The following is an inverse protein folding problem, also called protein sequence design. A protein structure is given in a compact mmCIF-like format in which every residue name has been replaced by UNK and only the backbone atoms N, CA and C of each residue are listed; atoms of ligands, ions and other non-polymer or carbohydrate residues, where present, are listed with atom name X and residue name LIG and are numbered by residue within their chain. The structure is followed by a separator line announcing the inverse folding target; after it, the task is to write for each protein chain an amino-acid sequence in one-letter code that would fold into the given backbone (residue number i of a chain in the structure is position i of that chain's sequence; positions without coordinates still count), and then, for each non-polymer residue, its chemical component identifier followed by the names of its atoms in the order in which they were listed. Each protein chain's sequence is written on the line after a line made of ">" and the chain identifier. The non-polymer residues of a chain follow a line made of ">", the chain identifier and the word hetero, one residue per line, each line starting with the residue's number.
data_IF_189600435243
#
_entry.id   IF_189600435243
#
_cell.length_a   1.000
_cell.length_b   1.000
_cell.length_c   1.000
_cell.angle_alpha   90.00
_cell.angle_beta   90.00
_cell.angle_gamma   90.00
#
_symmetry.space_group_name_H-M   'P 1'
#
loop_
_entity.id
_entity.type
_entity.pdbx_description
1 polymer ?
#
# COMPACT_ATOMS: atom_id res chain seq x y z
N UNK A 1 13.51 19.81 -4.57
CA UNK A 1 12.99 18.59 -4.68
C UNK A 1 12.01 17.92 -3.78
N UNK A 2 10.84 17.97 -3.27
CA UNK A 2 10.72 17.35 -2.37
C UNK A 2 11.00 15.77 -2.80
N UNK A 3 12.01 14.88 -1.75
CA UNK A 3 12.66 13.64 -1.34
C UNK A 3 11.22 12.99 -0.93
N UNK A 4 10.15 12.50 -1.54
CA UNK A 4 8.96 11.81 -1.14
C UNK A 4 9.66 10.22 -0.95
N UNK A 5 8.65 9.70 0.43
CA UNK A 5 8.64 8.60 1.10
C UNK A 5 8.60 7.38 -0.80
N UNK A 6 9.24 7.08 -1.40
CA UNK A 6 9.31 5.99 -2.68
C UNK A 6 10.60 5.05 -2.28
N UNK A 7 10.55 3.89 -1.97
CA UNK A 7 11.40 2.46 -2.22
C UNK A 7 11.43 2.82 -3.27
N UNK A 8 12.92 3.07 -3.37
CA UNK A 8 13.93 3.38 -5.26
C UNK A 8 14.33 1.69 -5.17
N UNK A 9 14.61 1.69 -6.03
CA UNK A 9 14.92 0.22 -6.59
C UNK A 9 16.34 0.32 -6.44
N UNK A 10 17.33 1.29 -6.48
CA UNK A 10 18.81 2.01 -5.80
C UNK A 10 19.11 2.18 -4.25
N UNK A 11 17.57 1.82 -3.46
CA UNK A 11 17.93 2.10 -1.96
C UNK A 11 17.20 3.11 -1.42
N UNK A 12 16.48 2.52 -0.11
CA UNK A 12 15.76 3.76 0.51
C UNK A 12 16.59 4.77 1.03
N UNK A 13 16.55 5.98 1.59
CA UNK A 13 17.16 6.69 1.91
C UNK A 13 18.27 6.02 3.39
N UNK A 14 19.02 7.02 3.32
CA UNK A 14 20.05 6.91 4.35
C UNK A 14 19.72 7.25 5.46
N UNK A 15 20.00 6.74 7.19
CA UNK A 15 19.04 7.71 8.23
C UNK A 15 19.85 8.95 8.58
N UNK A 16 20.59 9.14 7.86
CA UNK A 16 21.00 10.86 7.94
C UNK A 16 19.96 11.72 7.00
N UNK A 17 20.14 11.22 5.39
CA UNK A 17 18.56 11.40 5.06
C UNK A 17 17.95 11.96 5.59
N UNK A 18 17.12 10.56 6.34
CA UNK A 18 15.53 10.56 7.11
C UNK A 18 15.44 11.86 8.71
N UNK A 19 16.85 11.89 9.02
CA UNK A 19 16.68 13.00 10.07
C UNK A 19 16.82 14.18 9.10
N UNK A 20 17.72 14.63 8.47
CA UNK A 20 18.09 15.80 8.06
C UNK A 20 16.90 16.56 7.52
N UNK A 21 16.03 15.74 6.71
CA UNK A 21 14.71 16.15 5.76
C UNK A 21 13.48 15.92 6.55
N UNK A 22 13.67 15.77 7.93
CA UNK A 22 12.28 15.06 8.77
C UNK A 22 11.10 14.53 8.05
N UNK A 23 12.24 13.24 7.50
CA UNK A 23 11.00 12.38 6.27
C UNK A 23 10.37 11.57 7.49
N UNK A 24 9.38 11.60 7.39
CA UNK A 24 8.32 10.47 7.78
C UNK A 24 8.23 8.99 6.94
N UNK A 25 8.87 8.83 6.06
CA UNK A 25 9.17 8.19 4.94
C UNK A 25 9.28 6.10 5.15
N UNK A 26 10.60 6.49 5.99
CA UNK A 26 10.79 5.30 6.56
C UNK A 26 10.14 4.54 7.59
N UNK A 27 9.07 4.62 7.87
CA UNK A 27 8.04 3.86 9.21
C UNK A 27 6.91 2.77 8.34
N UNK A 28 7.34 2.13 7.33
CA UNK A 28 6.74 0.55 7.10
C UNK A 28 8.05 0.09 5.92
N UNK A 29 9.45 -0.04 7.10
CA UNK A 29 9.95 -1.39 6.34
C UNK A 29 8.96 -2.97 6.71
N UNK A 30 9.23 -3.45 5.61
CA UNK A 30 8.34 -5.06 5.89
C UNK A 30 8.48 -5.65 6.91
N UNK A 31 8.07 -6.89 7.28
CA UNK A 31 8.84 -7.80 7.90
C UNK A 31 9.78 -8.31 7.90
N UNK A 32 10.35 -8.80 6.46
CA UNK A 32 11.58 -9.36 5.90
C UNK A 32 12.43 -8.41 6.32
N UNK A 33 12.52 -6.83 6.26
CA UNK A 33 13.27 -6.10 6.32
C UNK A 33 13.72 -5.46 7.85
N UNK A 34 12.88 -5.69 8.61
CA UNK A 34 13.05 -5.63 10.14
C UNK A 34 13.61 -7.22 10.58
N UNK A 35 13.30 -8.48 9.74
CA UNK A 35 14.00 -9.36 10.28
C UNK A 35 15.90 -9.16 9.73
N UNK A 36 16.02 -8.39 8.72
CA UNK A 36 17.13 -8.69 8.07
C UNK A 36 18.22 -7.26 8.75
N UNK A 37 17.22 -6.99 9.65
CA UNK A 37 18.31 -5.52 10.13
C UNK A 37 18.36 -4.36 9.34
N UNK A 38 17.78 -4.17 8.27
CA UNK A 38 17.47 -3.35 7.53
C UNK A 38 16.57 -1.43 7.38
N UNK A 39 16.38 -2.27 8.97
CA UNK A 39 15.51 -1.00 9.59
C UNK A 39 16.32 0.21 10.39
N UNK A 40 16.67 1.28 9.54
CA UNK A 40 17.41 2.81 9.98
C UNK A 40 16.85 3.37 11.07
N UNK A 41 15.82 3.36 11.85
CA UNK A 41 15.07 3.85 12.55
C UNK A 41 14.97 2.73 13.63
N UNK A 42 14.91 3.13 15.16
CA UNK A 42 14.28 2.37 16.49
C UNK A 42 12.84 2.67 16.40
N UNK A 43 12.27 3.97 15.75
CA UNK A 43 10.88 4.25 15.60
C UNK A 43 10.02 3.41 14.79
N UNK A 44 10.71 2.52 13.56
CA UNK A 44 9.84 1.74 12.44
C UNK A 44 8.51 0.94 13.07
N UNK A 45 8.03 0.90 12.76
CA UNK A 45 6.66 0.23 12.79
C UNK A 45 6.08 -0.57 11.88
N UNK A 46 5.41 -1.26 11.80
CA UNK A 46 5.09 -1.93 10.95
C UNK A 46 3.28 -2.28 11.10
N UNK A 47 3.09 -3.14 9.74
CA UNK A 47 1.05 -3.32 10.05
C UNK A 47 0.79 -4.27 11.37
N UNK A 48 2.29 -4.96 11.27
CA UNK A 48 2.27 -6.00 12.54
C UNK A 48 1.94 -5.45 13.75
N UNK A 49 2.68 -3.86 14.26
CA UNK A 49 2.60 -3.26 15.38
C UNK A 49 1.12 -2.52 15.80
N UNK A 50 -0.31 -2.71 14.77
CA UNK A 50 -1.36 -2.70 14.77
C UNK A 50 -1.88 -3.51 15.91
N UNK A 51 -3.34 -3.40 16.95
CA UNK A 51 -3.70 -4.20 17.18
C UNK A 51 -4.89 -4.52 16.73
N UNK A 52 -5.06 -5.39 15.84
CA UNK A 52 -6.23 -6.11 14.85
C UNK A 52 -7.61 -6.88 15.98
N UNK A 53 -7.33 -6.56 17.26
CA UNK A 53 -8.07 -7.16 18.05
C UNK A 53 -9.08 -5.86 18.53
N UNK A 54 -8.69 -4.76 18.36
CA UNK A 54 -9.43 -3.28 18.34
C UNK A 54 -10.45 -3.45 17.57
N UNK A 55 -10.04 -4.26 16.14
CA UNK A 55 -11.21 -3.76 15.09
C UNK A 55 -12.44 -4.59 15.21
N UNK A 56 -13.42 -4.31 14.33
CA UNK A 56 -14.98 -4.84 14.16
C UNK A 56 -14.67 -6.12 13.68
N UNK A 57 -15.19 -6.83 14.53
CA UNK A 57 -15.41 -8.26 13.58
C UNK A 57 -16.30 -8.33 12.04
N UNK A 58 -16.71 -7.36 11.57
CA UNK A 58 -17.36 -6.57 10.46
C UNK A 58 -16.40 -7.63 9.07
N UNK A 59 -16.84 -7.95 7.56
CA UNK A 59 -16.17 -7.59 7.00
C UNK A 59 -15.67 -6.30 6.48
N UNK A 60 -14.41 -5.96 6.85
CA UNK A 60 -14.09 -4.25 6.51
C UNK A 60 -13.76 -4.59 4.70
N UNK A 61 -13.62 -3.60 3.50
CA UNK A 61 -13.75 -2.98 2.13
C UNK A 61 -12.48 -2.00 2.59
N UNK A 62 -11.31 -2.25 2.68
CA UNK A 62 -10.10 -1.43 2.66
C UNK A 62 -9.13 -1.43 1.18
N UNK A 63 -8.92 0.06 0.70
CA UNK A 63 -8.51 0.29 -0.58
C UNK A 63 -7.53 1.20 -0.16
N UNK A 64 -6.10 0.99 -0.61
CA UNK A 64 -4.80 1.75 -0.11
C UNK A 64 -4.18 1.97 -1.38
N UNK A 65 -4.47 3.34 -1.93
CA UNK A 65 -3.91 3.97 -2.43
C UNK A 65 -2.75 4.37 -2.43
N UNK A 66 -1.59 3.43 -2.67
CA UNK A 66 0.15 3.70 -3.06
C UNK A 66 0.44 3.39 -4.28
N UNK A 67 2.05 3.88 -4.66
CA UNK A 67 2.52 3.00 -5.76
C UNK A 67 3.07 1.71 -5.53
N UNK A 68 2.52 0.22 -6.33
CA UNK A 68 2.81 -0.63 -6.15
C UNK A 68 2.02 -1.12 -4.36
N UNK A 69 1.21 -0.41 -3.98
CA UNK A 69 1.01 -1.10 -2.95
C UNK A 69 0.14 -2.50 -2.96
N UNK A 70 -0.57 -2.95 -4.10
CA UNK A 70 -0.83 -4.33 -4.05
C UNK A 70 0.08 -5.25 -4.84
N UNK A 71 1.29 -4.82 -4.75
CA UNK A 71 2.44 -6.13 -5.79
C UNK A 71 2.66 -6.82 -4.49
N UNK A 72 3.36 -8.20 -5.58
CA UNK A 72 3.71 -9.07 -4.24
C UNK A 72 4.87 -9.77 -4.93
N UNK A 73 5.31 -8.88 -6.25
CA UNK A 73 6.27 -9.50 -6.99
C UNK A 73 7.84 -9.49 -6.69
N UNK A 74 8.27 -8.82 -5.43
CA UNK A 74 9.39 -8.92 -4.76
C UNK A 74 9.39 -9.47 -3.62
N UNK A 75 10.26 -10.97 -3.33
CA UNK A 75 10.06 -11.38 -1.77
C UNK A 75 10.81 -10.26 -0.93
N UNK A 76 11.63 -9.18 -1.00
CA UNK A 76 11.97 -8.20 -0.19
C UNK A 76 11.27 -7.66 -0.25
N UNK A 77 9.83 -6.76 -1.02
CA UNK A 77 9.10 -5.71 -0.32
C UNK A 77 7.69 -6.15 -0.56
N UNK A 78 7.66 -5.94 1.36
CA UNK A 78 6.41 -6.32 1.80
C UNK A 78 5.17 -5.95 0.99
N UNK A 79 4.49 -6.57 0.62
CA UNK A 79 3.03 -6.43 -0.09
C UNK A 79 1.99 -5.59 1.76
N UNK A 80 1.62 -4.01 1.40
CA UNK A 80 1.23 -3.83 2.69
C UNK A 80 -0.32 -4.19 2.70
N UNK A 81 -0.63 -4.16 1.73
CA UNK A 81 -2.01 -4.80 1.26
C UNK A 81 -2.58 -6.43 1.11
N UNK A 82 -1.34 -7.41 0.90
CA UNK A 82 -1.24 -8.33 1.44
C UNK A 82 -1.49 -8.70 3.26
N UNK A 83 -0.19 -8.67 3.23
CA UNK A 83 -0.34 -8.19 5.28
C UNK A 83 -1.27 -7.93 6.05
N UNK A 84 -2.37 -6.35 5.62
CA UNK A 84 -2.96 -6.27 5.69
C UNK A 84 -4.38 -7.30 5.81
N UNK A 85 -4.56 -8.05 4.60
CA UNK A 85 -5.58 -9.42 4.54
C UNK A 85 -4.90 -10.55 4.73
N UNK A 86 -3.90 -10.73 5.57
CA UNK A 86 -3.67 -11.88 6.50
C UNK A 86 -4.17 -11.62 7.77
N UNK A 87 -4.37 -10.23 8.46
CA UNK A 87 -4.36 -10.00 9.60
C UNK A 87 -6.49 -9.88 9.61
N UNK A 88 -6.70 -9.48 8.32
CA UNK A 88 -8.56 -9.06 8.31
C UNK A 88 -8.86 -10.59 7.74
N UNK A 89 -9.55 -11.87 8.28
CA UNK A 89 -9.70 -13.16 7.25
C UNK A 89 -10.69 -12.95 6.56
N UNK A 90 -11.88 -11.98 6.97
CA UNK A 90 -12.87 -12.12 6.45
C UNK A 90 -13.30 -10.56 5.31
N UNK A 91 -11.95 -9.77 5.79
CA UNK A 91 -12.45 -8.63 4.80
C UNK A 91 -11.60 -8.55 3.46
N UNK A 92 -11.90 -7.51 2.26
CA UNK A 92 -11.39 -7.39 1.53
C UNK A 92 -9.86 -6.07 1.39
N UNK A 93 -8.73 -6.26 1.16
CA UNK A 93 -7.71 -5.25 0.69
C UNK A 93 -7.57 -5.27 -0.48
N UNK A 94 -7.58 -3.95 -1.22
CA UNK A 94 -6.75 -3.59 -2.37
C UNK A 94 -6.18 -2.72 -2.26
N UNK A 95 -5.14 -3.37 -3.33
CA UNK A 95 -3.98 -1.73 -3.39
C UNK A 95 -3.68 -2.14 -5.03
N UNK A 96 -2.56 -0.93 -5.50
CA UNK A 96 -2.61 -0.81 -6.76
C UNK A 96 -1.50 -1.72 -7.27
N UNK A 97 -1.46 -2.50 -8.47
CA UNK A 97 -0.10 -3.35 -8.71
C UNK A 97 0.73 -2.27 -9.43
N UNK A 98 0.56 -1.07 -10.04
CA UNK A 98 1.18 -0.30 -10.38
C UNK A 98 1.38 1.24 -9.47
N UNK A 99 2.08 2.44 -10.14
CA UNK A 99 1.76 3.75 -9.42
C UNK A 99 0.45 4.24 -9.71
N UNK A 100 0.00 4.33 -8.45
CA UNK A 100 -0.97 5.18 -8.35
C UNK A 100 -0.99 6.79 -8.73
N UNK A 101 -2.14 7.33 -9.33
CA UNK A 101 -2.02 8.39 -10.07
C UNK A 101 -3.48 9.19 -9.71
N UNK A 102 -4.13 10.31 -9.11
CA UNK A 102 -5.19 10.88 -9.36
C UNK A 102 -5.54 11.41 -10.43
N UNK A 103 -4.86 11.27 -11.68
CA UNK A 103 -5.29 11.40 -13.09
C UNK A 103 -6.30 10.69 -14.29
N UNK A 104 -7.53 10.28 -12.91
CA UNK A 104 -8.70 9.16 -13.45
C UNK A 104 -9.16 9.61 -15.29
N UNK A 105 -8.85 10.57 -15.62
CA UNK A 105 -9.55 10.93 -16.95
C UNK A 105 -8.71 11.05 -18.19
N UNK A 106 -6.80 10.56 -17.25
CA UNK A 106 -5.97 11.24 -17.98
C UNK A 106 -5.25 12.49 -18.39
N UNK A 107 -4.35 12.61 -18.66
CA UNK A 107 -3.38 13.57 -18.65
C UNK A 107 -3.98 15.01 -19.59
N UNK A 108 -4.13 16.00 -18.90
CA UNK A 108 -4.74 17.25 -19.37
C UNK A 108 -6.10 17.28 -19.28
N UNK A 109 -7.06 16.00 -18.73
CA UNK A 109 -8.00 16.06 -19.06
C UNK A 109 -9.43 15.68 -17.50
N UNK A 110 -7.88 15.25 -16.96
CA UNK A 110 -8.61 15.34 -15.08
C UNK A 110 -8.37 16.84 -14.67
N UNK A 111 -9.61 17.49 -13.95
CA UNK A 111 -9.54 18.88 -13.68
C UNK A 111 -9.26 18.62 -12.22
N UNK A 112 -9.28 19.59 -11.20
CA UNK A 112 -8.94 19.33 -9.73
C UNK A 112 -9.80 18.58 -8.98
N UNK A 113 -10.87 18.99 -9.45
CA UNK A 113 -12.05 18.18 -8.59
C UNK A 113 -12.83 16.84 -8.71
N UNK A 114 -12.15 16.35 -10.45
CA UNK A 114 -12.25 15.38 -10.43
C UNK A 114 -11.12 14.50 -10.41
N UNK A 115 -10.29 14.96 -9.54
CA UNK A 115 -8.91 14.08 -8.92
C UNK A 115 -9.49 12.68 -8.64
N UNK A 116 -9.08 11.62 -8.57
CA UNK A 116 -9.39 10.39 -7.87
C UNK A 116 -8.39 9.21 -8.44
N UNK A 117 -7.68 8.71 -7.45
CA UNK A 117 -7.28 7.16 -7.26
C UNK A 117 -7.66 5.98 -7.39
N UNK A 118 -8.73 5.88 -7.68
CA UNK A 118 -9.47 4.22 -7.35
C UNK A 118 -9.31 4.29 -9.33
N UNK A 119 -8.74 4.10 -9.85
CA UNK A 119 -8.44 3.68 -11.28
C UNK A 119 -7.21 3.33 -11.08
N UNK A 120 -7.12 2.42 -13.33
CA UNK A 120 -5.83 1.72 -13.00
C UNK A 120 -5.87 0.20 -12.63
N UNK A 121 -4.73 -0.16 -12.69
CA UNK A 121 -4.84 -2.22 -11.78
C UNK A 121 -4.47 -2.22 -10.98
N UNK A 122 -5.83 -2.42 -9.82
CA UNK A 122 -6.01 -2.94 -8.70
C UNK A 122 -6.06 -4.41 -8.35
N UNK A 123 -5.79 -5.05 -7.65
CA UNK A 123 -5.39 -6.35 -6.90
C UNK A 123 -6.23 -6.25 -5.52
N UNK A 124 -7.31 -6.86 -5.39
CA UNK A 124 -8.26 -7.60 -4.47
C UNK A 124 -7.45 -8.93 -3.80
N UNK A 125 -7.32 -8.88 -2.59
CA UNK A 125 -6.43 -9.64 -1.60
C UNK A 125 -7.88 -9.87 -0.52
N UNK A 126 -7.93 -11.85 -0.27
CA UNK A 126 -8.39 -11.99 0.89
C UNK A 126 -7.60 -12.67 1.55
N UNK A 127 -7.32 -12.87 2.75
CA UNK A 127 -6.84 -13.76 3.81
C UNK A 127 -4.89 -14.49 3.49
N UNK A 128 -4.62 -13.35 2.49
CA UNK A 128 -3.30 -13.25 2.26
C UNK A 128 -2.96 -14.05 0.70
N UNK A 129 -4.20 -13.84 0.33
CA UNK A 129 -4.55 -14.25 -1.37
C UNK A 129 -5.03 -13.19 -2.35
N UNK A 130 -4.40 -13.50 -3.59
CA UNK A 130 -5.16 -12.67 -4.70
C UNK A 130 -6.02 -13.39 -5.01
N UNK A 131 -7.33 -12.26 -4.88
CA UNK A 131 -8.55 -13.62 -5.83
C UNK A 131 -8.79 -12.83 -7.18
N UNK A 132 -8.78 -11.38 -7.16
CA UNK A 132 -8.66 -10.94 -8.42
C UNK A 132 -7.69 -9.50 -8.88
N UNK A 133 -7.57 -9.35 -9.99
CA UNK A 133 -7.15 -8.15 -10.88
C UNK A 133 -8.22 -7.44 -11.52
N UNK A 134 -8.10 -6.26 -11.63
CA UNK A 134 -9.50 -5.34 -11.85
C UNK A 134 -8.82 -3.88 -12.54
N UNK A 135 -9.34 -3.64 -13.30
CA UNK A 135 -9.10 -2.49 -14.04
C UNK A 135 -10.10 -1.08 -14.32
N UNK A 136 -11.28 -1.81 -13.46
CA UNK A 136 -12.26 -0.71 -13.20
C UNK A 136 -12.09 0.61 -12.23
N UNK A 137 -12.67 1.75 -13.31
CA UNK A 137 -13.05 2.97 -12.52
C UNK A 137 -13.97 3.22 -11.43
N UNK A 138 -13.21 4.15 -9.79
CA UNK A 138 -14.40 4.14 -9.02
C UNK A 138 -13.80 3.10 -7.94
N UNK A 139 -15.32 3.23 -7.13
CA UNK A 139 -15.32 2.48 -5.96
C UNK A 139 -15.85 1.44 -5.94
N UNK A 140 -15.21 0.55 -5.94
CA UNK A 140 -15.45 -1.56 -5.83
C UNK A 140 -16.61 -1.53 -4.96
N UNK A 141 -17.24 -2.83 -5.11
CA UNK A 141 -18.41 -3.45 -4.18
C UNK A 141 -18.23 -4.69 -4.53
N UNK A 142 -18.49 -5.33 -3.63
CA UNK A 142 -18.50 -6.62 -3.26
C UNK A 142 -19.03 -7.33 -4.66
N UNK A 143 -20.06 -7.20 -5.28
CA UNK A 143 -20.26 -7.42 -6.72
C UNK A 143 -18.89 -7.85 -7.54
N UNK A 144 -18.09 -7.06 -7.62
CA UNK A 144 -16.42 -6.76 -8.27
C UNK A 144 -15.99 -7.68 -7.76
N UNK A 145 -15.82 -8.63 -7.04
CA UNK A 145 -15.00 -9.42 -6.01
C UNK A 145 -15.15 -10.54 -6.79
N UNK A 146 -16.38 -11.19 -7.02
CA UNK A 146 -16.54 -12.75 -7.90
C UNK A 146 -16.26 -12.11 -9.00
#
# INVERSE_FOLDING_TARGET
>A
MYKGASLAPDGGFSGEDIKDNDLNASLYAGRIRKWLGDDKCDEARTINDIDFTKFSSEDPIIEIHGCKSGNDTDPLTDSITKNLSEELPNGYVIGHTTKANPIINGDGKTSRKQQDYRHGQRVIWKGGKVIKMINKKGMLTVKDFV
#
